data_IF_685705758143
#
_entry.id   IF_685705758143
#
_cell.length_a   1.000
_cell.length_b   1.000
_cell.length_c   1.000
_cell.angle_alpha   90.00
_cell.angle_beta   90.00
_cell.angle_gamma   90.00
#
_symmetry.space_group_name_H-M   'P 1'
#
loop_
_entity.id
_entity.type
_entity.pdbx_description
1 polymer ?
#
# COMPACT_ATOMS: atom_id res chain seq x y z
N UNK A 1 9.24 -6.67 0.56
CA UNK A 1 8.92 -7.43 1.34
C UNK A 1 8.75 -6.60 2.52
N UNK A 2 9.17 -5.43 3.04
CA UNK A 2 9.27 -4.68 4.11
C UNK A 2 7.61 -3.84 4.44
N UNK A 3 7.13 -3.96 3.56
CA UNK A 3 5.25 -2.61 3.86
C UNK A 3 4.79 -4.26 3.83
N UNK A 4 4.62 -5.11 3.68
CA UNK A 4 4.00 -6.65 3.71
C UNK A 4 3.47 -6.95 5.77
N UNK A 5 4.87 -6.39 6.21
CA UNK A 5 5.47 -7.08 7.75
C UNK A 5 4.49 -6.39 8.54
N UNK A 6 3.52 -5.54 8.38
CA UNK A 6 3.23 -4.82 9.60
C UNK A 6 1.22 -4.93 9.56
N UNK A 7 1.86 -5.08 11.23
CA UNK A 7 0.39 -5.82 11.55
C UNK A 7 -0.79 -5.86 10.99
N UNK A 8 -0.43 -4.44 11.30
CA UNK A 8 -2.04 -3.68 11.06
C UNK A 8 -3.27 -3.58 9.20
N UNK A 9 -1.67 -4.13 8.55
CA UNK A 9 -1.57 -4.18 7.05
C UNK A 9 -2.10 -4.97 6.57
N UNK A 10 -3.59 -5.78 6.22
CA UNK A 10 -3.97 -6.76 5.46
C UNK A 10 -3.65 -7.20 4.27
N UNK A 11 -3.82 -5.61 3.25
CA UNK A 11 -2.91 -6.03 1.80
C UNK A 11 -2.31 -4.57 1.49
N UNK A 12 -1.32 -5.31 0.47
CA UNK A 12 -0.32 -3.74 -0.04
C UNK A 12 -0.49 -3.56 -1.47
N UNK A 13 -0.70 -2.82 -2.20
CA UNK A 13 -0.54 -2.74 -3.98
C UNK A 13 0.05 -1.67 -4.21
N UNK A 14 1.73 -1.72 -4.64
CA UNK A 14 1.97 -0.45 -5.09
C UNK A 14 2.33 -0.56 -6.19
N UNK A 15 2.13 0.74 -7.15
CA UNK A 15 1.80 0.73 -8.58
C UNK A 15 2.67 2.57 -8.66
N UNK A 16 2.75 2.25 -10.36
CA UNK A 16 3.22 3.54 -10.72
C UNK A 16 2.35 4.38 -11.44
N UNK A 17 1.85 5.53 -11.20
CA UNK A 17 0.89 6.26 -11.81
C UNK A 17 1.21 7.83 -12.18
N UNK A 18 1.84 8.62 -13.40
CA UNK A 18 1.95 9.34 -13.71
C UNK A 18 3.50 9.69 -13.08
N UNK A 19 4.58 8.60 -13.17
CA UNK A 19 6.07 8.86 -13.11
C UNK A 19 6.14 9.28 -11.38
N UNK A 20 5.04 8.76 -10.62
CA UNK A 20 5.13 8.88 -8.95
C UNK A 20 4.52 7.68 -8.57
N UNK A 21 5.53 6.75 -7.73
CA UNK A 21 4.75 5.43 -6.90
C UNK A 21 3.44 5.63 -5.96
N UNK A 22 2.68 5.22 -6.59
CA UNK A 22 1.63 4.95 -5.88
C UNK A 22 1.47 3.86 -4.97
N UNK A 23 0.76 3.77 -3.55
CA UNK A 23 0.43 2.58 -2.67
C UNK A 23 -0.75 2.59 -1.83
N UNK A 24 -1.58 1.74 -2.55
CA UNK A 24 -2.64 1.79 -1.91
C UNK A 24 -2.57 0.61 -1.04
N UNK A 25 -3.30 0.86 0.26
CA UNK A 25 -2.95 -0.37 1.52
C UNK A 25 -4.81 -0.17 2.19
N UNK A 26 -5.01 -1.67 2.08
CA UNK A 26 -6.00 -1.99 3.03
C UNK A 26 -5.78 -2.64 4.15
N UNK A 27 -6.03 -1.35 5.36
CA UNK A 27 -5.62 -1.68 6.32
C UNK A 27 -7.07 -2.48 7.53
N UNK A 28 -6.58 -2.60 8.57
CA UNK A 28 -7.99 -3.79 8.79
C UNK A 28 -7.84 -2.42 10.22
N UNK A 29 -9.24 -1.30 10.28
CA UNK A 29 -9.33 0.08 10.61
C UNK A 29 -10.32 -0.94 11.46
N UNK A 30 -10.54 -2.19 11.66
CA UNK A 30 -11.82 -2.46 12.92
C UNK A 30 -11.17 -2.95 13.67
N UNK A 31 -9.41 -3.08 13.92
CA UNK A 31 -8.45 -3.88 15.00
C UNK A 31 -7.84 -2.86 15.38
N UNK A 32 -6.90 -1.84 14.64
CA UNK A 32 -6.83 -0.67 14.49
C UNK A 32 -7.31 0.22 14.69
N UNK A 33 -7.62 1.31 15.08
CA UNK A 33 -7.95 2.45 14.39
C UNK A 33 -7.06 3.81 14.36
N UNK A 34 -6.27 3.63 14.86
CA UNK A 34 -5.22 4.19 14.58
C UNK A 34 -3.48 3.40 13.96
N UNK A 35 -4.56 2.74 12.88
CA UNK A 35 -3.54 1.96 11.91
C UNK A 35 -2.83 3.39 10.36
N UNK A 36 -3.73 4.30 10.57
CA UNK A 36 -3.85 5.40 9.61
C UNK A 36 -2.49 6.06 10.10
N UNK A 37 -2.40 6.88 10.92
CA UNK A 37 -1.16 7.45 11.35
C UNK A 37 -0.27 6.74 11.87
N UNK A 38 0.14 5.42 12.12
CA UNK A 38 1.11 4.36 12.12
C UNK A 38 1.45 4.25 10.33
N UNK A 39 0.95 3.63 9.75
CA UNK A 39 1.26 3.66 8.53
C UNK A 39 2.21 5.02 7.60
N UNK A 40 1.66 6.43 8.28
CA UNK A 40 2.34 7.35 7.42
C UNK A 40 3.89 7.45 7.88
N UNK A 41 3.59 7.04 9.58
CA UNK A 41 4.91 7.12 9.94
C UNK A 41 5.73 5.66 9.36
N UNK A 42 5.56 4.38 9.18
CA UNK A 42 6.30 3.64 8.88
C UNK A 42 6.58 3.61 7.36
N UNK A 43 5.36 4.22 6.51
CA UNK A 43 5.55 4.47 5.18
C UNK A 43 6.85 5.44 4.94
N UNK A 44 7.12 7.08 5.83
CA UNK A 44 7.95 8.09 5.85
C UNK A 44 9.11 7.16 6.29
N UNK A 45 9.61 5.86 7.43
CA UNK A 45 11.05 5.38 7.10
C UNK A 45 11.17 4.57 6.45
N UNK A 46 10.16 4.20 5.78
CA UNK A 46 10.52 2.90 4.89
C UNK A 46 11.26 3.88 3.50
N UNK A 47 10.52 4.79 3.17
CA UNK A 47 11.15 6.38 2.17
C UNK A 47 12.59 6.74 2.51
N UNK A 48 12.58 6.71 3.69
CA UNK A 48 13.88 7.08 4.24
C UNK A 48 14.82 6.47 3.68
N UNK A 49 14.75 4.90 4.25
CA UNK A 49 15.72 4.12 3.78
C UNK A 49 15.93 3.70 2.02
N UNK A 50 15.19 4.19 1.44
CA UNK A 50 15.11 4.34 -0.11
C UNK A 50 15.70 5.10 -0.62
N UNK A 51 16.04 4.85 -2.21
CA UNK A 51 16.58 6.07 -2.94
C UNK A 51 15.06 6.39 -3.66
N UNK A 52 15.74 7.85 -4.00
CA UNK A 52 14.33 8.94 -4.69
C UNK A 52 13.52 8.36 -5.50
N UNK A 53 13.96 7.42 -6.37
CA UNK A 53 12.96 6.81 -7.55
C UNK A 53 12.41 5.85 -7.01
N UNK A 54 12.29 5.18 -5.99
CA UNK A 54 11.32 4.49 -5.05
C UNK A 54 10.96 4.67 -3.78
N UNK A 55 10.49 6.24 -4.02
CA UNK A 55 10.07 6.62 -2.46
C UNK A 55 8.52 6.44 -3.16
N UNK A 56 7.63 5.74 -2.05
CA UNK A 56 6.15 5.85 -2.19
C UNK A 56 5.76 7.79 -1.96
N UNK A 57 5.17 8.17 -3.40
CA UNK A 57 4.96 9.59 -3.20
C UNK A 57 3.57 10.05 -2.62
N UNK A 58 2.73 8.74 -2.96
CA UNK A 58 0.86 8.96 -2.66
C UNK A 58 0.86 7.81 -2.16
N UNK A 59 0.20 7.64 -0.66
CA UNK A 59 -0.27 6.43 -0.16
C UNK A 59 -1.97 7.13 -0.10
N UNK A 60 -2.78 5.90 -0.53
CA UNK A 60 -3.99 5.57 -0.48
C UNK A 60 -4.19 4.65 0.67
N UNK A 61 -5.65 5.06 1.49
CA UNK A 61 -5.88 3.96 2.34
C UNK A 61 -7.04 3.49 1.64
N UNK A 62 -7.52 2.67 1.29
CA UNK A 62 -8.93 1.55 1.17
C UNK A 62 -9.35 1.39 2.00
N UNK A 63 -10.76 0.99 2.28
CA UNK A 63 -11.69 0.56 3.29
C UNK A 63 -12.10 -0.76 2.67
N UNK A 64 -11.98 -1.12 1.25
CA UNK A 64 -12.10 -2.22 0.71
C UNK A 64 -10.97 -3.05 0.53
N UNK A 65 -11.78 -4.43 -0.04
CA UNK A 65 -11.15 -5.52 -0.28
C UNK A 65 -10.03 -5.45 -1.81
N UNK A 66 -8.55 -5.83 -2.29
CA UNK A 66 -8.57 -5.97 -3.75
C UNK A 66 -9.30 -7.10 -4.56
N UNK A 67 -9.56 -6.69 -5.54
CA UNK A 67 -10.32 -7.47 -6.61
C UNK A 67 -9.40 -8.63 -7.13
N UNK A 68 -9.59 -9.61 -6.31
CA UNK A 68 -9.14 -11.16 -6.25
C UNK A 68 -9.19 -12.15 -7.55
N UNK A 69 -8.59 -13.10 -7.78
CA UNK A 69 -8.88 -13.65 -9.41
C UNK A 69 -9.12 -14.62 -8.54
N UNK A 70 -10.21 -15.69 -9.16
CA UNK A 70 -10.31 -16.87 -8.67
C UNK A 70 -9.01 -17.93 -7.87
N UNK A 71 -8.24 -17.97 -7.83
CA UNK A 71 -7.01 -18.13 -7.30
C UNK A 71 -6.54 -16.93 -5.74
N UNK A 72 -7.19 -16.57 -6.47
CA UNK A 72 -6.99 -15.31 -4.41
C UNK A 72 -6.04 -14.77 -4.25
N UNK A 73 -5.48 -14.31 -5.93
CA UNK A 73 -4.29 -13.32 -6.52
C UNK A 73 -4.80 -12.21 -6.57
N UNK A 74 -4.52 -10.87 -6.03
CA UNK A 74 -4.78 -9.59 -6.11
C UNK A 74 -4.54 -9.30 -7.82
N UNK A 75 -5.55 -8.84 -8.43
CA UNK A 75 -5.39 -8.50 -9.98
C UNK A 75 -5.03 -7.42 -9.79
N UNK A 76 -3.94 -7.22 -10.55
CA UNK A 76 -3.11 -6.02 -11.26
C UNK A 76 -4.28 -5.88 -12.58
N UNK A 77 -4.92 -5.63 -12.53
CA UNK A 77 -5.68 -4.53 -13.76
C UNK A 77 -4.42 -3.86 -14.38
N UNK A 78 -3.74 -4.10 -15.53
CA UNK A 78 -2.94 -3.29 -16.24
C UNK A 78 -3.72 -2.05 -16.41
N UNK A 79 -3.27 -0.48 -15.76
CA UNK A 79 -4.18 0.46 -16.03
C UNK A 79 -2.73 1.04 -16.71
N UNK A 80 -2.83 0.32 -18.18
CA UNK A 80 -2.29 0.91 -19.19
C UNK A 80 -3.92 1.64 -20.35
N UNK A 81 -4.15 2.55 -19.64
CA UNK A 81 -4.88 3.54 -20.80
C UNK A 81 -4.68 4.81 -20.94
#
# INVERSE_FOLDING_TARGET
DKLICIDYVKEVLVYQEDDRITAEFFLDEEEYPDARERLKTDVRKINDTMPVFKRVTKTKIRDDEFPKTTTMKIVRKNMNK
#
